data_IF_488092536528
#
_entry.id   IF_488092536528
#
_cell.length_a   1.000
_cell.length_b   1.000
_cell.length_c   1.000
_cell.angle_alpha   90.00
_cell.angle_beta   90.00
_cell.angle_gamma   90.00
#
_symmetry.space_group_name_H-M   'P 1'
#
loop_
_entity.id
_entity.type
_entity.pdbx_description
1 polymer ?
#
# COMPACT_ATOMS: atom_id res chain seq x y z
N UNK A 1 19.91 8.71 -13.90
CA UNK A 1 19.01 9.78 -13.65
C UNK A 1 19.22 10.13 -12.61
N UNK A 2 19.04 11.84 -12.10
CA UNK A 2 19.57 12.84 -11.49
C UNK A 2 19.62 12.17 -9.88
N UNK A 3 20.18 13.07 -8.70
CA UNK A 3 19.33 12.52 -7.51
C UNK A 3 18.44 13.22 -6.98
N UNK A 4 18.15 14.53 -7.58
CA UNK A 4 16.86 15.66 -7.47
C UNK A 4 15.63 15.03 -7.99
N UNK A 5 15.74 14.50 -9.07
CA UNK A 5 14.54 14.22 -9.88
C UNK A 5 14.00 12.35 -9.10
N UNK A 6 15.29 11.56 -8.53
CA UNK A 6 15.27 10.29 -7.61
C UNK A 6 13.66 10.85 -6.44
N UNK A 7 14.59 11.91 -5.74
CA UNK A 7 14.12 12.47 -4.75
C UNK A 7 12.55 12.58 -4.82
N UNK A 8 12.75 13.68 -5.68
CA UNK A 8 11.44 13.87 -6.31
C UNK A 8 10.28 13.20 -6.17
N UNK A 9 10.73 12.05 -7.10
CA UNK A 9 9.94 10.24 -7.15
C UNK A 9 9.49 10.11 -5.87
N UNK A 10 10.58 9.76 -5.06
CA UNK A 10 10.00 8.88 -3.58
C UNK A 10 9.45 10.14 -3.05
N UNK A 11 8.95 11.53 -2.97
CA UNK A 11 8.64 12.31 -2.16
C UNK A 11 7.16 12.23 -3.27
N UNK A 12 7.21 11.83 -4.01
CA UNK A 12 5.75 11.81 -4.74
C UNK A 12 4.64 10.37 -4.27
N UNK A 13 5.63 9.56 -4.43
CA UNK A 13 5.24 8.05 -3.41
C UNK A 13 4.75 8.61 -2.28
N UNK A 14 5.70 8.94 -1.37
CA UNK A 14 5.75 9.77 -0.12
C UNK A 14 4.06 10.53 0.48
N UNK A 15 3.59 11.24 -0.46
CA UNK A 15 2.84 12.13 -0.11
C UNK A 15 1.47 11.01 -0.62
N UNK A 16 1.64 10.11 -1.24
CA UNK A 16 0.38 9.20 -1.80
C UNK A 16 0.60 8.32 -0.81
N UNK A 17 1.38 7.89 0.10
CA UNK A 17 1.63 5.90 0.46
C UNK A 17 1.09 7.10 2.22
N UNK A 18 1.27 8.77 2.85
CA UNK A 18 0.90 9.38 3.79
C UNK A 18 -0.42 9.35 3.61
N UNK A 19 -1.12 9.63 2.63
CA UNK A 19 -2.61 9.91 2.53
C UNK A 19 -3.65 8.44 2.33
N UNK A 20 -2.81 7.52 1.94
CA UNK A 20 -3.70 6.35 1.80
C UNK A 20 -3.97 5.43 3.63
N UNK A 21 -3.04 5.75 4.29
CA UNK A 21 -3.39 5.62 5.69
C UNK A 21 -3.42 6.22 7.06
N UNK A 22 -3.30 7.37 6.66
CA UNK A 22 -3.30 8.76 7.78
C UNK A 22 -4.90 8.22 8.45
N UNK A 23 -5.90 8.43 7.72
CA UNK A 23 -7.29 8.41 8.79
C UNK A 23 -7.14 7.18 9.63
N UNK A 24 -6.87 5.96 9.52
CA UNK A 24 -6.75 4.92 11.01
C UNK A 24 -5.90 5.71 11.68
N UNK A 25 -5.07 6.70 11.73
CA UNK A 25 -4.02 7.08 12.69
C UNK A 25 -5.02 8.11 13.39
N UNK A 26 -6.46 9.14 12.86
CA UNK A 26 -6.90 9.93 12.98
C UNK A 26 -8.25 10.22 13.23
N UNK A 27 -8.57 8.64 13.45
CA UNK A 27 -10.08 8.15 13.15
C UNK A 27 -10.71 8.63 14.02
N UNK A 28 -10.74 8.51 15.42
CA UNK A 28 -11.03 8.87 16.70
C UNK A 28 -11.84 10.58 16.89
N UNK A 29 -10.33 11.50 16.21
CA UNK A 29 -10.49 12.94 16.25
C UNK A 29 -11.40 13.09 15.38
N UNK A 30 -11.74 12.59 13.82
CA UNK A 30 -12.24 12.50 12.77
C UNK A 30 -13.80 12.32 12.98
N UNK A 31 -14.09 11.58 14.11
CA UNK A 31 -15.28 10.80 14.70
C UNK A 31 -16.11 11.54 15.42
N UNK A 32 -15.43 12.32 15.95
CA UNK A 32 -15.60 13.43 17.50
C UNK A 32 -16.11 14.82 16.88
N UNK A 33 -15.12 15.20 15.99
CA UNK A 33 -15.87 16.39 14.93
C UNK A 33 -17.23 16.28 14.32
N UNK A 34 -16.81 15.17 13.18
CA UNK A 34 -17.70 14.83 12.42
C UNK A 34 -19.19 14.64 12.97
N UNK A 35 -19.21 13.97 14.48
CA UNK A 35 -20.71 13.72 14.82
C UNK A 35 -20.79 12.14 13.95
N UNK A 36 -20.19 11.63 13.79
CA UNK A 36 -20.52 10.27 13.05
C UNK A 36 -19.56 9.31 13.91
N UNK A 37 -19.89 7.41 13.64
CA UNK A 37 -19.26 6.84 14.59
C UNK A 37 -17.71 6.73 13.52
N UNK A 38 -16.96 6.07 14.38
CA UNK A 38 -15.74 5.77 13.92
C UNK A 38 -15.65 4.32 12.66
N UNK A 39 -16.76 3.46 13.26
CA UNK A 39 -17.19 2.69 11.70
C UNK A 39 -17.14 3.40 10.44
N UNK A 40 -18.21 4.56 10.39
CA UNK A 40 -17.95 5.45 9.14
C UNK A 40 -17.31 6.21 8.72
N UNK A 41 -15.87 6.51 9.97
CA UNK A 41 -15.04 7.18 9.08
C UNK A 41 -14.25 6.18 8.80
N UNK A 42 -14.03 5.10 9.18
CA UNK A 42 -13.01 3.85 8.50
C UNK A 42 -14.13 3.57 7.48
N UNK A 43 -14.46 3.73 6.79
CA UNK A 43 -15.57 4.06 5.41
C UNK A 43 -14.69 5.11 4.38
N UNK A 44 -13.89 5.79 4.84
CA UNK A 44 -13.23 7.21 4.21
C UNK A 44 -12.19 5.96 3.30
N UNK A 45 -11.20 5.09 4.18
CA UNK A 45 -10.57 3.94 4.27
C UNK A 45 -10.64 3.25 2.99
N UNK A 46 -11.79 2.32 2.69
CA UNK A 46 -12.48 2.23 2.16
C UNK A 46 -12.73 2.67 0.93
N UNK A 47 -13.20 3.73 0.67
CA UNK A 47 -13.57 4.55 -0.44
C UNK A 47 -12.29 5.00 -0.96
N UNK A 48 -11.15 4.83 -0.60
CA UNK A 48 -10.05 5.48 -1.13
C UNK A 48 -9.18 3.86 -1.69
N UNK A 49 -9.10 2.86 -0.97
CA UNK A 49 -8.88 1.66 -1.33
C UNK A 49 -9.39 1.27 -2.68
N UNK A 50 -10.92 1.43 -2.91
CA UNK A 50 -11.71 0.66 -3.62
C UNK A 50 -11.43 1.80 -4.80
N UNK A 51 -11.68 2.82 -4.66
CA UNK A 51 -11.25 4.21 -5.89
C UNK A 51 -10.15 3.62 -6.29
N UNK A 52 -8.51 3.30 -5.52
CA UNK A 52 -7.60 3.20 -6.47
C UNK A 52 -7.40 2.13 -6.66
N UNK A 53 -7.85 0.73 -6.70
CA UNK A 53 -8.29 -0.84 -7.20
C UNK A 53 -8.66 0.10 -8.82
N UNK A 54 -9.88 0.49 -8.74
CA UNK A 54 -10.81 0.54 -10.08
C UNK A 54 -10.45 1.95 -10.86
N UNK A 55 -9.70 2.93 -10.59
CA UNK A 55 -9.46 3.96 -11.44
C UNK A 55 -8.18 4.46 -11.39
N UNK A 56 -7.21 3.49 -10.95
CA UNK A 56 -5.80 3.22 -11.38
C UNK A 56 -5.52 2.83 -12.82
N UNK A 57 -6.09 1.51 -13.44
CA UNK A 57 -5.77 0.66 -14.61
C UNK A 57 -6.94 1.93 -15.43
N UNK A 58 -8.05 1.93 -15.44
CA UNK A 58 -8.58 3.30 -16.02
C UNK A 58 -8.30 4.26 -16.65
N UNK A 59 -7.36 5.32 -15.37
CA UNK A 59 -6.72 6.40 -15.88
C UNK A 59 -5.96 6.41 -16.18
N UNK A 60 -5.02 5.27 -16.06
CA UNK A 60 -3.66 5.10 -17.10
C UNK A 60 -3.65 4.66 -18.44
N UNK A 61 -4.72 3.97 -18.30
CA UNK A 61 -5.31 3.64 -19.92
C UNK A 61 -5.63 4.84 -20.89
N UNK A 62 -6.93 5.68 -19.99
CA UNK A 62 -7.42 6.88 -21.10
C UNK A 62 -5.68 8.14 -20.78
N UNK A 63 -5.39 8.42 -20.21
CA UNK A 63 -4.12 8.97 -19.95
C UNK A 63 -2.54 8.31 -20.38
N UNK A 64 -2.87 7.32 -21.19
CA UNK A 64 -1.47 6.86 -22.78
C UNK A 64 -1.09 7.68 -23.02
N UNK A 65 -2.23 8.10 -23.77
CA UNK A 65 -2.12 9.09 -25.40
C UNK A 65 -1.44 10.73 -25.24
N UNK A 66 -1.29 11.03 -24.18
CA UNK A 66 -1.04 12.66 -23.51
C UNK A 66 0.71 12.49 -22.65
N UNK A 67 1.05 13.28 -23.08
CA UNK A 67 2.56 13.49 -22.32
C UNK A 67 2.07 13.48 -20.88
N UNK A 68 3.73 12.18 -20.15
CA UNK A 68 3.71 12.40 -18.85
C UNK A 68 3.50 13.15 -18.35
N UNK A 69 4.26 14.55 -18.21
CA UNK A 69 4.51 15.86 -17.86
C UNK A 69 3.24 16.33 -17.61
N UNK A 70 2.51 16.93 -18.54
CA UNK A 70 1.64 17.77 -17.45
C UNK A 70 0.41 16.57 -17.29
N UNK A 71 0.68 15.54 -17.76
CA UNK A 71 -0.36 14.42 -16.69
C UNK A 71 -0.35 14.31 -15.19
N UNK A 72 0.81 14.43 -15.10
CA UNK A 72 1.44 14.08 -13.48
C UNK A 72 1.00 15.62 -12.64
N UNK A 73 1.39 16.96 -13.63
CA UNK A 73 1.02 18.04 -12.81
C UNK A 73 0.07 18.41 -12.43
N UNK A 74 -1.23 18.04 -13.68
CA UNK A 74 -2.49 18.37 -13.66
C UNK A 74 -3.54 16.86 -12.43
N UNK A 75 -2.90 15.91 -12.44
CA UNK A 75 -3.27 14.87 -11.50
C UNK A 75 -2.45 15.32 -10.08
N UNK A 76 -1.09 15.86 -10.30
CA UNK A 76 -1.26 16.63 -8.35
C UNK A 76 -1.40 17.76 -8.00
N UNK A 77 -2.00 18.33 -8.64
CA UNK A 77 -3.06 19.76 -8.91
C UNK A 77 -5.07 18.89 -7.71
N UNK A 78 -4.97 17.97 -9.27
CA UNK A 78 -6.31 17.20 -8.47
C UNK A 78 -6.24 16.49 -7.57
N UNK A 79 -5.26 16.07 -6.62
CA UNK A 79 -4.62 15.32 -5.69
C UNK A 79 -4.76 16.45 -4.24
N UNK A 80 -4.20 17.91 -4.91
CA UNK A 80 -4.14 18.90 -3.81
C UNK A 80 -5.65 19.62 -3.72
N UNK A 81 -6.44 19.51 -4.38
CA UNK A 81 -8.06 19.90 -4.32
C UNK A 81 -8.50 18.81 -3.48
N UNK A 82 -8.22 17.73 -4.05
CA UNK A 82 -9.28 16.86 -3.18
C UNK A 82 -8.74 16.45 -1.67
N UNK A 83 -7.48 16.45 -1.26
CA UNK A 83 -6.93 16.45 -0.14
C UNK A 83 -7.74 18.07 0.65
N UNK A 84 -7.70 19.39 0.14
CA UNK A 84 -8.06 20.42 0.30
C UNK A 84 -9.83 20.57 0.65
N UNK A 85 -10.60 19.73 0.31
CA UNK A 85 -12.00 19.31 0.36
C UNK A 85 -11.67 18.62 1.80
N UNK A 86 -11.26 17.65 2.10
CA UNK A 86 -11.26 17.22 2.81
C UNK A 86 -10.48 18.15 4.31
N UNK A 87 -9.88 18.76 3.70
CA UNK A 87 -8.85 19.91 5.02
C UNK A 87 -10.36 21.03 5.55
N UNK A 88 -11.12 21.67 4.28
CA UNK A 88 -12.14 22.50 4.79
C UNK A 88 -13.39 22.37 5.00
N UNK A 89 -13.69 21.55 4.91
CA UNK A 89 -15.49 20.77 4.32
C UNK A 89 -15.34 20.33 6.04
N UNK A 90 -16.78 20.46 6.73
CA UNK A 90 -17.47 19.77 7.84
C UNK A 90 -18.23 18.56 7.53
N UNK A 91 -18.70 18.39 6.18
CA UNK A 91 -19.37 17.73 6.03
C UNK A 91 -19.49 15.97 5.26
N UNK A 92 -19.55 15.25 6.18
CA UNK A 92 -19.02 13.51 5.76
C UNK A 92 -18.99 13.47 4.19
N UNK A 93 -20.06 13.66 3.93
CA UNK A 93 -20.36 13.07 2.53
C UNK A 93 -19.99 14.10 1.52
N UNK A 94 -19.52 15.13 2.33
CA UNK A 94 -18.25 15.78 0.70
C UNK A 94 -17.02 15.23 1.15
N UNK A 95 -16.47 15.10 2.09
CA UNK A 95 -15.35 14.44 2.87
C UNK A 95 -15.19 13.30 1.97
N UNK A 96 -16.58 12.38 1.73
CA UNK A 96 -16.33 11.15 0.82
C UNK A 96 -16.09 10.91 -0.71
N UNK A 97 -16.22 12.73 -1.23
CA UNK A 97 -15.85 13.02 -2.34
C UNK A 97 -14.24 13.55 -2.53
N UNK A 98 -14.11 14.67 -1.71
CA UNK A 98 -12.51 14.59 -1.92
C UNK A 98 -11.85 13.19 -1.83
N UNK A 99 -11.96 12.38 -0.92
CA UNK A 99 -11.61 10.66 -0.58
C UNK A 99 -11.20 10.40 -2.20
N UNK A 100 -12.40 10.35 -2.89
CA UNK A 100 -12.95 9.31 -4.23
C UNK A 100 -12.01 10.16 -5.20
N UNK A 101 -11.60 11.58 -4.91
CA UNK A 101 -10.84 12.51 -6.07
C UNK A 101 -9.13 12.45 -5.41
N UNK A 102 -8.81 12.19 -4.36
CA UNK A 102 -7.73 12.24 -3.89
C UNK A 102 -7.03 10.77 -4.53
N UNK A 103 -7.69 10.10 -4.39
CA UNK A 103 -7.56 8.38 -4.30
C UNK A 103 -7.34 8.24 -5.93
N UNK A 104 -7.96 8.76 -7.00
CA UNK A 104 -8.01 8.75 -8.22
C UNK A 104 -6.58 9.50 -8.60
N UNK A 105 -6.50 10.64 -8.31
CA UNK A 105 -5.32 11.18 -8.12
C UNK A 105 -3.73 10.18 -7.90
N UNK A 106 -3.97 9.72 -7.20
CA UNK A 106 -2.87 9.01 -5.84
C UNK A 106 -2.94 7.82 -7.01
N UNK A 107 -3.41 6.98 -7.20
CA UNK A 107 -3.41 5.79 -8.13
C UNK A 107 -2.74 6.04 -9.41
N UNK A 108 -3.04 7.67 -10.25
CA UNK A 108 -2.30 8.05 -11.34
C UNK A 108 -1.05 8.26 -11.02
N UNK A 109 -0.55 9.08 -10.02
CA UNK A 109 0.77 9.38 -9.63
C UNK A 109 1.68 8.26 -9.53
N UNK A 110 1.02 7.66 -8.70
CA UNK A 110 2.01 6.28 -8.41
C UNK A 110 2.26 5.63 -9.67
N UNK A 111 1.44 4.99 -10.82
CA UNK A 111 1.69 4.67 -11.94
C UNK A 111 2.60 4.65 -12.68
N UNK A 112 2.25 6.45 -13.23
CA UNK A 112 2.83 7.38 -14.00
C UNK A 112 4.40 7.31 -13.53
N UNK A 113 4.55 7.74 -12.17
CA UNK A 113 6.05 8.03 -11.61
C UNK A 113 7.02 6.45 -11.63
N UNK A 114 5.94 5.66 -11.30
CA UNK A 114 7.16 4.08 -11.74
C UNK A 114 7.09 4.29 -13.22
N UNK A 115 6.66 4.54 -13.75
CA UNK A 115 6.07 3.90 -15.23
C UNK A 115 7.76 4.99 -15.83
N UNK A 116 7.76 6.33 -15.96
CA UNK A 116 8.71 7.25 -15.80
C UNK A 116 9.96 6.81 -15.00
N UNK A 117 10.24 6.46 -14.19
CA UNK A 117 11.72 5.37 -13.45
C UNK A 117 11.85 4.36 -14.66
N UNK A 118 11.04 3.71 -14.72
CA UNK A 118 11.42 2.41 -15.60
C UNK A 118 11.82 2.89 -17.31
N UNK A 119 11.30 4.06 -17.28
CA UNK A 119 11.74 4.29 -19.04
C UNK A 119 13.22 5.14 -18.50
N UNK A 120 13.31 5.87 -17.69
CA UNK A 120 14.77 6.36 -17.33
C UNK A 120 15.82 5.89 -17.13
N UNK A 121 15.61 4.76 -16.20
CA UNK A 121 16.46 3.94 -16.12
C UNK A 121 16.99 2.62 -17.28
N UNK A 122 18.48 2.39 -16.91
CA UNK A 122 19.05 1.53 -17.35
C UNK A 122 18.49 0.00 -17.63
N UNK A 123 18.26 -0.80 -18.27
CA UNK A 123 17.59 -2.37 -18.28
C UNK A 123 18.33 -2.92 -17.21
N UNK A 124 19.73 -3.10 -17.17
CA UNK A 124 19.85 -3.83 -15.91
C UNK A 124 19.76 -2.94 -14.70
N UNK A 125 19.32 -2.24 -14.20
CA UNK A 125 18.99 -1.34 -12.86
C UNK A 125 17.44 -0.87 -12.58
N UNK A 126 16.94 -1.00 -13.95
CA UNK A 126 15.29 -0.97 -13.93
C UNK A 126 14.75 -1.08 -12.24
N UNK A 127 14.47 -2.82 -11.99
CA UNK A 127 14.21 -2.98 -10.50
C UNK A 127 14.45 -2.45 -9.48
N UNK A 128 15.74 -2.03 -9.31
CA UNK A 128 16.49 -1.44 -8.36
C UNK A 128 16.05 0.02 -8.43
N UNK A 129 15.69 0.86 -9.24
CA UNK A 129 15.63 2.27 -9.58
C UNK A 129 14.19 2.06 -9.14
N UNK A 130 13.15 1.16 -9.22
CA UNK A 130 11.74 1.08 -8.88
C UNK A 130 11.64 0.68 -7.80
N UNK A 131 12.20 -0.19 -6.84
CA UNK A 131 12.28 -0.05 -5.57
C UNK A 131 12.37 1.00 -4.91
N UNK A 132 14.05 1.66 -5.23
CA UNK A 132 14.44 2.71 -4.57
C UNK A 132 13.34 3.60 -4.61
N UNK A 133 12.31 4.04 -5.70
CA UNK A 133 11.45 5.12 -5.54
C UNK A 133 10.15 5.07 -4.68
N UNK A 134 9.97 3.44 -4.82
CA UNK A 134 8.73 3.15 -3.77
C UNK A 134 9.46 3.09 -2.46
N UNK A 135 10.70 3.53 -1.77
CA UNK A 135 10.91 3.50 -0.72
C UNK A 135 10.11 4.89 -0.03
N UNK A 136 9.77 5.69 -0.67
CA UNK A 136 8.82 6.86 -0.62
C UNK A 136 8.01 6.37 0.09
N UNK A 137 7.31 5.34 -0.26
CA UNK A 137 5.88 4.74 0.20
C UNK A 137 5.97 4.14 1.44
N UNK A 138 7.18 3.17 2.07
CA UNK A 138 7.46 2.88 3.27
C UNK A 138 8.35 4.00 4.02
N UNK A 139 8.90 5.11 3.77
CA UNK A 139 8.60 6.41 4.64
C UNK A 139 7.68 6.90 4.77
N UNK A 140 6.63 7.08 4.10
CA UNK A 140 5.31 7.40 4.43
C UNK A 140 4.79 6.78 5.63
N UNK A 141 4.74 5.41 5.56
CA UNK A 141 4.05 4.37 6.62
C UNK A 141 5.30 4.96 7.92
N UNK A 142 6.25 5.00 8.16
CA UNK A 142 7.46 4.74 9.61
C UNK A 142 7.16 6.23 9.74
N UNK A 143 7.20 7.53 8.90
CA UNK A 143 7.23 8.83 9.30
C UNK A 143 6.05 9.78 9.02
N UNK A 144 6.02 9.40 7.79
CA UNK A 144 3.98 10.36 7.55
C UNK A 144 2.88 10.01 8.20
N UNK A 145 2.47 8.81 8.82
CA UNK A 145 1.74 8.37 9.13
C UNK A 145 1.58 8.78 10.81
N UNK A 146 2.55 8.63 11.29
CA UNK A 146 2.61 8.72 12.76
C UNK A 146 2.80 10.40 12.81
N UNK A 147 3.24 10.98 11.97
CA UNK A 147 3.74 12.88 11.57
C UNK A 147 2.40 13.66 11.86
N UNK A 148 1.73 12.78 10.82
CA UNK A 148 0.07 13.16 10.82
C UNK A 148 -0.63 12.80 11.84
N UNK A 149 -0.43 11.41 12.74
CA UNK A 149 -1.33 11.79 13.55
C UNK A 149 -1.33 12.43 15.00
N UNK A 150 0.21 12.58 15.16
CA UNK A 150 0.63 13.49 16.04
C UNK A 150 0.41 15.18 16.04
N UNK A 151 0.03 15.65 14.66
CA UNK A 151 -0.21 16.84 14.00
C UNK A 151 -2.15 16.45 14.40
N UNK A 152 -2.36 15.58 14.35
CA UNK A 152 -4.08 15.72 14.26
C UNK A 152 -3.99 15.72 15.47
N UNK A 153 -3.46 15.09 16.75
CA UNK A 153 -3.51 15.02 18.24
C UNK A 153 -3.34 16.43 18.87
N UNK A 154 -2.33 17.24 18.25
CA UNK A 154 -2.12 18.70 18.99
C UNK A 154 -2.68 19.77 18.43
N UNK A 155 -3.27 19.46 17.09
CA UNK A 155 -3.45 21.00 16.59
C UNK A 155 -5.21 20.57 15.93
N UNK A 156 -5.55 19.01 15.81
CA UNK A 156 -6.53 18.76 15.00
C UNK A 156 -6.34 18.14 13.69
N UNK A 157 -6.99 16.98 13.59
CA UNK A 157 -6.88 16.25 12.44
C UNK A 157 -6.91 17.08 10.63
N UNK A 158 -7.41 18.42 10.81
CA UNK A 158 -7.77 18.80 9.44
C UNK A 158 -6.36 19.39 9.04
N UNK A 159 -6.02 19.98 10.30
CA UNK A 159 -4.05 20.60 9.78
C UNK A 159 -3.35 19.42 9.61
N UNK A 160 -3.71 18.09 9.65
CA UNK A 160 -2.64 16.48 8.98
C UNK A 160 -2.88 16.55 7.43
N UNK A 161 -4.17 16.85 7.01
CA UNK A 161 -4.25 17.33 5.60
C UNK A 161 -3.82 18.56 4.89
N UNK A 162 -3.97 19.90 5.84
CA UNK A 162 -2.80 20.86 5.75
C UNK A 162 -1.51 20.52 5.66
N UNK A 163 -1.05 20.10 6.01
CA UNK A 163 0.59 19.80 6.00
C UNK A 163 0.95 18.72 5.12
N UNK A 164 -0.07 17.64 4.48
CA UNK A 164 0.18 17.17 3.83
C UNK A 164 -0.26 18.18 2.13
N UNK A 165 -0.72 19.27 2.09
CA UNK A 165 -1.05 20.21 1.06
C UNK A 165 0.31 20.64 0.95
N UNK A 166 0.93 21.21 1.87
CA UNK A 166 2.06 21.76 1.58
C UNK A 166 3.10 21.01 1.03
N UNK A 167 3.18 19.81 1.46
CA UNK A 167 4.12 18.82 1.15
C UNK A 167 3.94 18.44 -0.03
N UNK A 168 2.49 18.51 -0.55
CA UNK A 168 2.23 18.14 -2.14
C UNK A 168 2.43 19.47 -2.76
N UNK A 169 2.31 20.91 -2.60
CA UNK A 169 3.24 21.61 -3.45
C UNK A 169 4.53 22.10 -3.32
N UNK A 170 5.12 21.57 -2.32
CA UNK A 170 6.63 21.24 -2.66
C UNK A 170 6.70 20.61 -3.82
N UNK A 171 6.48 19.23 -3.87
CA UNK A 171 6.98 18.09 -4.88
C UNK A 171 5.88 18.82 -6.04
N UNK A 172 5.25 19.43 -6.14
CA UNK A 172 4.83 20.28 -7.47
C UNK A 172 5.85 21.08 -7.90
N UNK A 173 6.54 21.84 -7.30
CA UNK A 173 7.47 22.47 -7.81
C UNK A 173 8.59 21.99 -8.00
N UNK A 174 9.26 21.06 -7.44
CA UNK A 174 9.94 20.22 -7.39
C UNK A 174 9.78 19.28 -8.82
N UNK A 175 8.59 19.08 -9.53
CA UNK A 175 8.02 18.13 -10.72
C UNK A 175 8.35 18.99 -11.34
N UNK A 176 8.11 20.91 -11.05
CA UNK A 176 8.01 21.66 -12.36
C UNK A 176 8.96 21.37 -12.80
N UNK A 177 10.32 21.79 -12.02
CA UNK A 177 11.84 22.06 -12.55
C UNK A 177 12.24 20.51 -12.56
N UNK A 178 12.64 19.42 -12.14
CA UNK A 178 13.20 18.02 -12.17
C UNK A 178 12.68 17.00 -13.11
N UNK A 179 11.11 16.99 -13.40
CA UNK A 179 10.73 16.22 -14.34
C UNK A 179 10.93 16.32 -16.12
N UNK A 180 11.33 14.65 -16.32
CA UNK A 180 11.92 15.11 -17.40
C UNK A 180 11.05 15.64 -18.50
N UNK A 181 11.12 16.43 -20.03
CA UNK A 181 10.43 16.85 -20.61
C UNK A 181 10.02 15.15 -21.27
N UNK A 182 9.13 15.25 -22.16
CA UNK A 182 8.20 14.24 -22.55
C UNK A 182 9.47 13.44 -23.80
N UNK A 183 9.99 14.56 -24.80
CA UNK A 183 11.19 14.15 -25.47
C UNK A 183 12.47 13.32 -24.62
N UNK A 184 12.84 13.27 -24.03
CA UNK A 184 14.05 12.60 -22.67
C UNK A 184 13.35 11.28 -22.42
N UNK A 185 11.59 10.85 -22.28
CA UNK A 185 11.44 10.27 -21.88
C UNK A 185 11.57 9.23 -22.93
N UNK A 186 11.01 9.94 -24.01
CA UNK A 186 11.06 8.85 -25.00
C UNK A 186 11.96 8.34 -25.60
N UNK A 187 13.53 8.95 -25.72
CA UNK A 187 14.52 8.87 -26.15
C UNK A 187 15.57 7.54 -25.35
N UNK A 188 15.16 7.12 -24.03
CA UNK A 188 15.42 6.56 -23.15
C UNK A 188 17.12 6.37 -22.87
N UNK A 189 17.47 5.65 -21.77
CA UNK A 189 18.59 5.70 -21.68
C UNK A 189 19.41 5.11 -23.22
N UNK A 190 20.14 6.22 -23.66
CA UNK A 190 21.01 5.92 -25.18
C UNK A 190 21.87 4.83 -25.09
N UNK A 191 21.50 3.56 -25.35
CA UNK A 191 22.13 2.20 -25.19
C UNK A 191 22.23 2.43 -27.20
N UNK A 192 23.78 2.69 -27.30
CA UNK A 192 24.45 1.97 -28.48
C UNK A 192 24.60 1.11 -29.89
N UNK A 193 23.81 0.38 -28.53
CA UNK A 193 23.32 -1.33 -29.06
C UNK A 193 22.11 -2.32 -28.71
N UNK A 194 21.42 -1.60 -29.46
CA UNK A 194 19.91 -2.14 -29.29
C UNK A 194 19.54 -2.79 -30.97
N UNK A 195 19.57 -3.79 -31.39
CA UNK A 195 18.65 -3.80 -32.73
C UNK A 195 17.03 -3.85 -32.97
N UNK A 196 16.88 -3.35 -33.68
CA UNK A 196 15.86 -2.83 -33.62
C UNK A 196 14.13 -4.11 -34.43
N UNK A 197 14.36 -4.75 -33.09
CA UNK A 197 13.35 -5.73 -32.78
C UNK A 197 12.27 -5.09 -31.88
N UNK A 198 11.23 -4.61 -32.07
CA UNK A 198 9.86 -4.65 -31.43
C UNK A 198 9.13 -6.20 -30.73
N UNK A 199 10.06 -6.79 -30.79
CA UNK A 199 9.69 -7.80 -29.99
C UNK A 199 9.04 -7.64 -28.85
N UNK A 200 7.84 -7.28 -28.64
CA UNK A 200 6.33 -7.12 -27.69
C UNK A 200 6.87 -8.94 -27.35
N UNK A 201 7.75 -8.68 -26.45
CA UNK A 201 7.57 -10.12 -25.50
C UNK A 201 6.30 -10.07 -24.60
N UNK A 202 5.71 -11.04 -25.58
CA UNK A 202 3.88 -11.55 -24.99
C UNK A 202 4.07 -12.03 -23.63
N UNK A 203 3.50 -11.73 -22.70
CA UNK A 203 3.00 -11.95 -21.27
C UNK A 203 2.68 -13.51 -21.92
N UNK A 204 2.96 -14.16 -21.30
CA UNK A 204 2.74 -15.91 -21.43
C UNK A 204 2.25 -16.75 -19.50
N UNK A 205 1.06 -16.75 -19.14
CA UNK A 205 0.80 -16.77 -18.00
C UNK A 205 0.91 -18.72 -18.48
N UNK A 206 1.94 -19.34 -17.63
CA UNK A 206 2.63 -20.21 -17.62
C UNK A 206 0.91 -21.63 -16.99
N UNK A 207 0.42 -21.25 -15.67
CA UNK A 207 -0.05 -21.64 -14.77
C UNK A 207 -1.33 -20.61 -14.25
N UNK A 208 -2.21 -20.24 -14.90
CA UNK A 208 -3.34 -19.48 -14.48
C UNK A 208 -3.98 -19.48 -13.46
N UNK A 209 -4.21 -20.83 -13.01
CA UNK A 209 -4.77 -21.41 -11.81
C UNK A 209 -3.22 -21.08 -10.38
N UNK A 210 -2.41 -21.26 -10.56
CA UNK A 210 -1.92 -20.79 -9.31
C UNK A 210 -1.26 -19.45 -9.69
N UNK A 211 -1.16 -18.72 -10.61
CA UNK A 211 -1.31 -17.23 -10.20
C UNK A 211 -3.14 -16.79 -9.63
N UNK A 212 -3.81 -17.44 -10.02
CA UNK A 212 -5.32 -17.00 -9.55
C UNK A 212 -5.45 -16.97 -7.94
N UNK A 213 -4.46 -18.53 -7.34
CA UNK A 213 -4.18 -18.63 -6.27
C UNK A 213 -3.82 -17.63 -5.04
N UNK A 214 -2.07 -16.83 -5.84
CA UNK A 214 -1.80 -15.84 -5.15
C UNK A 214 -2.60 -14.78 -5.44
N UNK A 215 -3.02 -14.53 -6.26
CA UNK A 215 -4.18 -13.35 -6.18
C UNK A 215 -5.03 -13.55 -5.10
N UNK A 216 -5.50 -14.21 -4.71
CA UNK A 216 -6.58 -14.90 -3.92
C UNK A 216 -6.17 -14.72 -2.44
N UNK A 217 -4.95 -15.47 -2.53
CA UNK A 217 -3.61 -15.28 -0.85
C UNK A 217 -3.71 -13.74 -0.50
N UNK A 218 -3.36 -12.74 -1.70
CA UNK A 218 -3.21 -11.28 -1.27
C UNK A 218 -4.55 -10.82 -1.09
N UNK A 219 -5.85 -11.09 -1.68
CA UNK A 219 -6.75 -10.37 -1.25
C UNK A 219 -7.52 -10.59 -0.31
N UNK A 220 -7.53 -11.93 0.04
CA UNK A 220 -8.14 -12.55 1.22
C UNK A 220 -6.66 -12.02 3.07
N UNK A 221 -5.54 -12.20 2.74
CA UNK A 221 -4.74 -11.50 3.31
C UNK A 221 -4.97 -10.23 3.76
N UNK A 222 -5.32 -9.17 2.47
CA UNK A 222 -5.64 -7.87 3.05
C UNK A 222 -6.90 -7.58 3.43
N UNK A 223 -7.29 -8.63 2.88
CA UNK A 223 -8.70 -8.33 3.54
C UNK A 223 -8.48 -8.50 5.47
N UNK A 224 -8.33 -9.71 5.73
CA UNK A 224 -7.96 -9.78 7.23
C UNK A 224 -7.48 -9.03 8.00
N UNK A 225 -5.66 -8.06 7.73
CA UNK A 225 -5.37 -7.30 7.87
C UNK A 225 -5.87 -5.93 7.83
N UNK A 226 -6.99 -5.95 6.60
CA UNK A 226 -7.51 -4.64 6.82
C UNK A 226 -8.60 -4.22 7.89
N UNK A 227 -9.77 -5.07 8.19
CA UNK A 227 -10.26 -5.54 9.29
C UNK A 227 -10.10 -4.83 10.82
N UNK A 228 -8.74 -5.48 11.11
CA UNK A 228 -8.18 -4.90 12.21
C UNK A 228 -7.43 -3.40 11.97
N UNK A 229 -6.28 -3.45 11.03
CA UNK A 229 -5.75 -2.46 10.81
C UNK A 229 -6.57 -0.88 10.60
N UNK A 230 -7.39 -1.07 9.98
CA UNK A 230 -8.47 -0.01 9.93
C UNK A 230 -9.00 0.97 10.95
N UNK A 231 -9.30 -0.30 12.09
CA UNK A 231 -9.70 0.16 13.10
C UNK A 231 -8.53 0.14 13.87
N UNK A 232 -7.53 0.31 13.93
CA UNK A 232 -6.58 0.10 14.59
C UNK A 232 -6.35 1.81 16.21
N UNK A 233 -6.43 2.73 15.73
CA UNK A 233 -6.59 3.61 16.76
C UNK A 233 -8.27 3.21 17.39
N UNK A 234 -9.43 2.76 17.26
CA UNK A 234 -10.32 2.96 18.28
C UNK A 234 -9.90 1.34 18.77
N UNK A 235 -9.33 0.62 18.41
CA UNK A 235 -8.84 -0.53 19.24
C UNK A 235 -7.82 -0.30 20.50
N UNK A 236 -6.89 0.53 20.00
CA UNK A 236 -5.76 0.97 21.02
C UNK A 236 -6.74 1.38 22.11
N UNK A 237 -7.27 2.81 21.69
CA UNK A 237 -7.92 3.84 22.37
C UNK A 237 -9.12 3.19 23.48
N UNK A 238 -9.83 1.81 23.13
CA UNK A 238 -10.41 1.44 23.93
C UNK A 238 -10.23 0.71 25.43
N UNK A 239 -8.95 0.36 25.12
CA UNK A 239 -8.14 -0.43 26.34
C UNK A 239 -7.41 0.63 27.41
N UNK A 240 -7.95 1.96 26.86
CA UNK A 240 -7.13 2.77 27.92
C UNK A 240 -5.56 3.89 27.66
N UNK A 241 -5.16 3.27 26.51
CA UNK A 241 -4.21 3.80 25.82
C UNK A 241 -4.58 5.34 25.48
N UNK A 242 -3.58 6.50 25.05
CA UNK A 242 -3.53 7.54 24.58
C UNK A 242 -3.33 7.67 23.00
N UNK A 243 -3.61 8.87 22.68
CA UNK A 243 -2.79 8.95 21.24
C UNK A 243 -1.65 8.99 20.91
N UNK A 244 -0.80 9.46 22.14
CA UNK A 244 0.53 9.10 21.65
C UNK A 244 0.84 7.76 21.87
N UNK A 245 0.09 6.72 22.28
CA UNK A 245 0.89 5.78 22.00
C UNK A 245 0.18 4.87 20.41
N UNK A 246 -1.36 5.12 20.02
CA UNK A 246 -1.29 5.28 18.86
C UNK A 246 -0.21 5.53 17.65
N UNK A 247 0.24 7.04 18.12
CA UNK A 247 1.45 7.32 17.23
C UNK A 247 2.73 6.37 16.86
N UNK A 248 2.56 5.98 18.65
CA UNK A 248 4.01 4.67 18.67
C UNK A 248 4.07 3.83 17.57
N UNK A 249 2.50 3.18 18.13
CA UNK A 249 1.74 1.82 17.86
C UNK A 249 2.05 2.05 16.00
N UNK A 250 1.80 2.80 15.23
CA UNK A 250 1.82 3.18 13.93
C UNK A 250 3.52 3.61 13.40
N UNK A 251 4.14 4.16 14.06
CA UNK A 251 5.76 3.82 13.81
C UNK A 251 6.50 2.94 14.08
N UNK A 252 5.86 1.78 14.75
CA UNK A 252 6.12 0.52 14.88
C UNK A 252 5.98 -0.32 13.64
N UNK A 253 4.75 -0.07 13.34
CA UNK A 253 3.83 -0.59 12.31
C UNK A 253 4.89 -0.27 10.85
N UNK A 254 5.24 1.09 10.86
CA UNK A 254 5.87 1.08 9.41
C UNK A 254 7.70 1.07 9.86
N UNK A 255 7.70 0.65 10.54
CA UNK A 255 9.59 -0.26 10.69
C UNK A 255 9.18 -1.43 10.53
N UNK A 256 7.97 -1.99 10.89
CA UNK A 256 8.11 -3.64 10.90
C UNK A 256 7.65 -3.49 9.33
N UNK A 257 7.24 -2.64 8.96
CA UNK A 257 6.68 -3.30 7.17
C UNK A 257 7.85 -2.71 6.58
N UNK A 258 9.42 -2.00 6.54
CA UNK A 258 10.48 -2.29 6.44
C UNK A 258 10.93 -3.19 6.33
N UNK A 259 10.81 -3.84 7.39
CA UNK A 259 11.92 -4.86 7.90
C UNK A 259 10.69 -6.45 7.70
N UNK A 260 9.53 -6.45 7.24
CA UNK A 260 8.88 -7.40 6.60
C UNK A 260 8.75 -7.60 5.11
N UNK A 261 8.95 -6.24 4.35
CA UNK A 261 9.28 -6.31 3.44
C UNK A 261 10.27 -7.21 2.83
N UNK A 262 11.68 -7.12 3.41
CA UNK A 262 12.83 -7.03 3.46
C UNK A 262 12.96 -8.57 3.56
N UNK A 263 12.47 -9.19 4.49
CA UNK A 263 12.37 -10.69 4.92
C UNK A 263 11.63 -11.42 3.99
N UNK A 264 10.26 -10.75 3.62
CA UNK A 264 9.44 -12.02 2.75
C UNK A 264 10.44 -11.52 1.26
N UNK A 265 11.03 -10.97 1.05
CA UNK A 265 11.82 -10.96 -0.34
C UNK A 265 13.12 -12.22 0.21
N UNK A 266 13.61 -12.11 0.96
CA UNK A 266 14.89 -12.92 1.50
C UNK A 266 14.42 -14.26 1.89
N UNK A 267 13.66 -14.94 2.53
CA UNK A 267 12.76 -16.03 2.83
C UNK A 267 12.25 -16.53 2.33
N UNK A 268 11.12 -15.69 1.16
CA UNK A 268 10.72 -16.53 -0.27
C UNK A 268 11.59 -16.93 -1.25
N UNK A 269 13.28 -16.62 -1.63
CA UNK A 269 13.89 -17.19 -2.22
C UNK A 269 14.70 -18.13 -1.86
N UNK A 270 14.82 -18.30 -0.50
CA UNK A 270 15.67 -18.82 0.68
C UNK A 270 15.01 -20.38 0.80
N UNK A 271 13.28 -20.81 1.45
CA UNK A 271 12.57 -21.84 1.68
C UNK A 271 11.87 -21.70 0.40
N UNK A 272 11.39 -21.10 -0.21
CA UNK A 272 10.16 -20.82 -1.90
C UNK A 272 8.78 -20.01 -0.69
N UNK A 273 8.39 -19.64 -2.11
CA UNK A 273 7.15 -18.70 -1.43
C UNK A 273 5.86 -19.27 -0.41
N UNK A 274 5.59 -20.08 -1.16
CA UNK A 274 4.66 -21.21 -0.07
C UNK A 274 4.64 -21.95 1.42
N UNK A 275 6.03 -21.86 1.29
CA UNK A 275 6.36 -22.07 3.02
C UNK A 275 6.66 -20.96 3.48
N UNK A 276 6.98 -19.98 3.14
CA UNK A 276 7.00 -18.77 3.88
C UNK A 276 5.96 -18.32 3.90
N UNK A 277 5.25 -18.31 3.28
CA UNK A 277 3.15 -17.90 3.51
C UNK A 277 2.98 -18.73 4.45
N UNK A 278 2.61 -19.79 4.29
CA UNK A 278 2.50 -20.62 5.61
C UNK A 278 2.83 -20.28 7.01
N UNK A 279 4.04 -20.24 7.11
CA UNK A 279 5.21 -19.40 8.00
C UNK A 279 4.13 -18.15 8.73
N UNK A 280 4.36 -17.45 7.43
CA UNK A 280 3.70 -15.82 8.00
C UNK A 280 2.54 -15.74 8.48
N UNK A 281 1.82 -16.25 7.64
CA UNK A 281 0.08 -16.36 7.69
C UNK A 281 0.01 -16.87 9.07
N UNK A 282 0.12 -18.27 8.87
CA UNK A 282 0.06 -18.89 10.76
C UNK A 282 0.64 -17.97 11.55
N UNK A 283 1.79 -17.27 11.48
CA UNK A 283 2.23 -16.29 12.75
C UNK A 283 0.83 -14.76 12.71
N UNK A 284 0.67 -14.33 11.73
CA UNK A 284 -0.52 -13.47 11.77
C UNK A 284 -1.26 -13.41 12.27
N UNK A 285 -2.15 -15.13 12.21
CA UNK A 285 -3.37 -15.41 12.78
C UNK A 285 -3.32 -15.95 14.36
N UNK A 286 -1.93 -16.51 14.98
CA UNK A 286 -1.96 -16.41 15.93
C UNK A 286 -1.95 -15.44 16.99
N UNK A 287 -1.14 -13.98 16.18
CA UNK A 287 -1.44 -12.57 16.54
C UNK A 287 -2.10 -12.06 16.91
N UNK A 288 -3.39 -12.21 15.82
CA UNK A 288 -4.85 -11.94 15.96
C UNK A 288 -5.27 -12.48 16.79
N UNK A 289 -5.65 -13.83 17.22
CA UNK A 289 -6.26 -14.65 18.38
C UNK A 289 -5.37 -13.69 20.20
N UNK A 290 -4.35 -14.00 19.98
CA UNK A 290 -3.72 -13.33 20.88
C UNK A 290 -3.78 -11.84 21.19
N UNK A 291 -4.17 -10.48 20.27
CA UNK A 291 -3.82 -9.69 20.11
C UNK A 291 -5.02 -9.10 21.55
N UNK A 292 -5.65 -9.52 21.87
CA UNK A 292 -6.96 -9.08 22.79
C UNK A 292 -6.27 -9.78 24.43
N UNK A 293 -5.58 -10.14 24.53
CA UNK A 293 -4.87 -10.41 25.54
C UNK A 293 -3.33 -9.68 26.11
N UNK A 294 -3.18 -9.09 24.56
CA UNK A 294 -2.01 -8.32 24.60
C UNK A 294 -2.42 -6.65 24.99
N UNK A 295 -3.35 -6.39 24.06
CA UNK A 295 -3.91 -5.26 24.72
C UNK A 295 -3.65 -3.78 26.03
N UNK A 296 -3.85 -4.89 27.29
CA UNK A 296 -3.80 -4.23 28.11
C UNK A 296 -2.17 -3.89 28.60
N UNK A 297 -1.13 -4.34 28.06
CA UNK A 297 -0.19 -4.11 28.34
C UNK A 297 1.03 -3.73 27.11
N UNK A 298 1.06 -2.36 27.36
CA UNK A 298 1.86 -1.29 26.59
C UNK A 298 3.27 -2.11 25.67
N UNK A 299 3.65 -2.47 26.71
CA UNK A 299 5.04 -3.31 26.17
C UNK A 299 4.83 -5.04 25.07
N UNK A 300 3.67 -5.21 25.65
CA UNK A 300 3.16 -6.47 25.26
C UNK A 300 2.40 -6.14 23.93
N UNK A 301 1.43 -5.33 23.78
CA UNK A 301 1.25 -4.83 22.57
C UNK A 301 1.66 -4.70 22.12
N UNK A 302 2.82 -3.67 22.02
CA UNK A 302 4.16 -2.98 20.92
C UNK A 302 4.98 -4.19 20.09
N UNK A 303 5.17 -5.03 20.82
CA UNK A 303 6.08 -6.26 20.71
C UNK A 303 4.95 -7.15 19.65
N UNK A 304 3.71 -7.44 19.79
CA UNK A 304 2.04 -8.12 18.81
C UNK A 304 2.51 -7.39 18.12
N UNK A 305 2.28 -6.12 17.89
CA UNK A 305 2.25 -5.18 16.72
C UNK A 305 3.34 -5.51 15.60
N UNK A 306 4.49 -5.24 16.47
CA UNK A 306 5.62 -5.46 15.39
C UNK A 306 5.94 -6.87 14.56
N UNK A 307 5.26 -8.12 15.28
CA UNK A 307 5.68 -9.60 14.92
C UNK A 307 4.33 -8.95 14.03
N UNK A 308 3.21 -8.72 14.29
CA UNK A 308 2.03 -8.88 13.78
C UNK A 308 2.54 -8.02 12.10
N UNK A 309 3.23 -7.03 12.34
CA UNK A 309 3.40 -6.43 10.73
C UNK A 309 4.22 -6.65 10.14
N UNK A 310 5.46 -7.36 10.69
CA UNK A 310 6.34 -7.96 10.15
C UNK A 310 6.35 -8.91 9.02
N UNK A 311 4.94 -9.94 10.29
CA UNK A 311 4.76 -11.04 9.30
C UNK A 311 3.36 -10.80 7.78
N UNK A 312 2.80 -9.90 8.16
CA UNK A 312 1.94 -9.22 7.34
C UNK A 312 2.60 -8.72 6.18
N UNK A 313 3.61 -7.69 6.64
CA UNK A 313 4.45 -6.78 5.20
C UNK A 313 5.31 -7.99 4.20
N UNK A 314 5.21 -8.83 5.15
CA UNK A 314 6.28 -9.80 3.85
C UNK A 314 5.53 -10.71 3.52
N UNK A 315 4.54 -10.96 3.38
CA UNK A 315 3.69 -11.69 2.22
C UNK A 315 3.56 -11.53 0.95
N UNK A 316 3.29 -9.73 0.34
CA UNK A 316 2.78 -9.46 -0.50
C UNK A 316 4.97 -9.57 -1.47
N UNK A 317 5.60 -9.27 -0.46
CA UNK A 317 6.99 -9.88 -2.09
C UNK A 317 6.75 -12.13 -1.73
N UNK A 318 6.63 -12.15 -1.01
CA UNK A 318 6.54 -13.85 -1.13
C UNK A 318 5.56 -13.88 -2.16
N UNK A 319 3.77 -13.63 -2.42
CA UNK A 319 3.41 -13.36 -3.28
C UNK A 319 3.84 -13.16 -4.52
N UNK A 320 4.65 -12.10 -4.92
CA UNK A 320 5.14 -11.50 -6.12
C UNK A 320 5.87 -12.40 -6.77
N UNK A 321 6.91 -13.16 -5.49
CA UNK A 321 7.86 -13.95 -6.07
C UNK A 321 7.68 -15.14 -6.41
N UNK A 322 6.37 -15.80 -5.78
CA UNK A 322 5.15 -17.07 -6.10
C UNK A 322 4.96 -16.71 -7.88
N UNK A 323 4.03 -15.57 -7.50
CA UNK A 323 3.31 -15.22 -9.47
C UNK A 323 4.67 -15.19 -10.60
N UNK A 324 5.40 -14.05 -10.36
CA UNK A 324 6.95 -14.22 -11.21
C UNK A 324 7.23 -15.61 -11.62
N UNK A 325 7.39 -16.64 -11.07
CA UNK A 325 7.70 -18.37 -11.23
C UNK A 325 6.87 -18.88 -12.26
N UNK A 326 5.51 -18.26 -12.34
CA UNK A 326 4.55 -18.73 -13.00
C UNK A 326 3.73 -18.15 -14.37
N UNK A 327 4.73 -16.90 -14.58
CA UNK A 327 4.84 -15.94 -15.96
C UNK A 327 6.53 -16.26 -16.78
N UNK A 328 6.03 -16.20 -18.09
CA UNK A 328 7.21 -16.02 -18.77
C UNK A 328 6.73 -14.62 -19.33
N UNK A 329 8.08 -14.01 -19.62
CA UNK A 329 7.82 -12.69 -20.58
C UNK A 329 7.68 -11.39 -19.40
N UNK A 330 6.90 -10.62 -19.65
CA UNK A 330 6.58 -9.65 -19.00
C UNK A 330 5.27 -9.94 -18.06
N UNK A 331 5.99 -9.63 -17.03
CA UNK A 331 5.34 -9.56 -15.31
C UNK A 331 4.55 -8.15 -14.72
N UNK A 332 4.31 -7.15 -15.68
CA UNK A 332 3.92 -6.11 -15.58
C UNK A 332 2.57 -6.21 -15.30
N UNK A 333 1.55 -7.36 -15.84
CA UNK A 333 0.05 -7.57 -15.99
C UNK A 333 -0.05 -7.49 -15.02
N UNK A 334 0.65 -8.75 -14.81
CA UNK A 334 0.14 -9.68 -13.39
C UNK A 334 0.32 -9.13 -12.11
N UNK A 335 1.42 -8.01 -12.16
CA UNK A 335 1.69 -7.59 -11.02
C UNK A 335 0.19 -5.79 -11.16
N UNK A 336 -0.22 -5.54 -12.12
CA UNK A 336 -0.73 -5.02 -11.88
C UNK A 336 -2.58 -5.37 -11.02
N UNK A 337 -2.66 -7.09 -11.46
CA UNK A 337 -3.57 -7.33 -11.13
C UNK A 337 -3.39 -7.62 -9.22
N UNK A 338 -2.37 -7.98 -9.31
CA UNK A 338 -1.85 -8.59 -7.81
C UNK A 338 -2.14 -6.88 -6.79
N UNK A 339 -1.85 -5.66 -7.53
CA UNK A 339 -2.25 -4.29 -6.15
C UNK A 339 -3.36 -4.43 -6.96
N UNK A 340 -4.71 -4.27 -7.80
CA UNK A 340 -5.61 -4.07 -7.74
C UNK A 340 -6.27 -5.20 -6.57
N UNK A 341 -5.66 -6.76 -6.21
CA UNK A 341 -6.61 -7.71 -5.25
C UNK A 341 -5.93 -6.94 -3.85
N UNK A 342 -4.54 -6.65 -3.97
CA UNK A 342 -4.22 -6.02 -2.62
C UNK A 342 -5.11 -4.66 -2.03
N UNK A 343 -5.32 -3.64 -3.41
CA UNK A 343 -6.62 -2.36 -2.58
C UNK A 343 -7.79 -2.67 -2.37
N UNK A 344 -8.27 -3.90 -3.54
CA UNK A 344 -9.77 -4.08 -3.21
C UNK A 344 -9.99 -5.23 -1.80
N UNK A 345 -8.85 -5.60 -1.44
CA UNK A 345 -9.10 -6.32 0.00
C UNK A 345 -8.58 -5.38 0.91
N UNK A 346 -7.84 -4.01 0.49
CA UNK A 346 -8.32 -3.22 1.68
C UNK A 346 -9.49 -2.52 2.12
N UNK A 347 -10.17 -2.02 0.63
CA UNK A 347 -11.52 -1.93 0.82
C UNK A 347 -12.62 -2.97 0.98
N UNK A 348 -12.56 -3.91 1.26
CA UNK A 348 -13.20 -4.83 1.38
C UNK A 348 -13.02 -5.47 2.99
N UNK A 349 -12.28 -5.53 3.34
CA UNK A 349 -11.46 -5.39 5.36
C UNK A 349 -12.37 -3.79 5.89
N UNK A 350 -11.73 -2.60 5.22
CA UNK A 350 -12.44 -2.11 6.32
C UNK A 350 -14.02 -1.96 5.78
N UNK A 351 -15.10 -2.48 5.21
CA UNK A 351 -16.07 -2.68 4.99
C UNK A 351 -16.85 -4.00 6.35
N UNK A 352 -15.64 -4.81 6.29
CA UNK A 352 -16.35 -6.16 7.47
C UNK A 352 -15.66 -5.72 8.39
N UNK A 353 -14.89 -4.86 8.61
CA UNK A 353 -14.13 -4.36 9.94
C UNK A 353 -15.10 -3.38 10.97
N UNK A 354 -16.03 -2.50 9.77
CA UNK A 354 -16.53 -1.65 10.42
C UNK A 354 -18.13 -1.95 10.43
N UNK A 355 -18.30 -3.12 10.08
CA UNK A 355 -19.68 -4.01 10.47
C UNK A 355 -19.43 -4.61 11.22
N UNK A 356 -18.40 -5.15 11.52
CA UNK A 356 -18.00 -6.18 13.07
C UNK A 356 -18.26 -5.08 13.87
N UNK A 357 -17.16 -4.00 14.29
CA UNK A 357 -17.35 -3.09 14.78
C UNK A 357 -18.59 -2.25 15.46
N UNK A 358 -19.87 -2.22 14.36
CA UNK A 358 -20.48 -1.84 14.72
C UNK A 358 -21.74 -2.60 15.46
N UNK A 359 -21.95 -4.08 14.86
CA UNK A 359 -22.55 -4.30 15.00
C UNK A 359 -22.35 -5.68 16.34
N UNK A 360 -21.05 -5.72 16.99
CA UNK A 360 -20.13 -6.71 17.16
C UNK A 360 -19.31 -5.53 18.76
N UNK A 361 -18.03 -5.61 18.66
CA UNK A 361 -17.69 -5.12 19.34
C UNK A 361 -16.42 -4.62 18.90
N UNK A 362 -15.57 -3.62 19.12
CA UNK A 362 -14.14 -3.10 18.40
C UNK A 362 -13.22 -4.29 18.79
N UNK A 363 -13.60 -5.29 20.03
CA UNK A 363 -12.05 -6.50 20.10
C UNK A 363 -12.61 -7.49 19.34
N UNK A 364 -13.74 -7.52 18.64
CA UNK A 364 -13.86 -8.79 17.78
C UNK A 364 -13.91 -9.03 16.25
N UNK A 365 -12.99 -7.46 15.87
CA UNK A 365 -12.59 -7.38 14.63
C UNK A 365 -10.91 -8.12 14.80
N UNK A 366 -10.58 -8.08 15.71
CA UNK A 366 -9.24 -9.47 16.03
C UNK A 366 -9.24 -10.70 15.52
N UNK A 367 -10.32 -11.48 16.18
CA UNK A 367 -11.08 -12.21 15.73
C UNK A 367 -11.54 -12.63 14.32
N UNK A 368 -12.19 -12.04 13.77
CA UNK A 368 -12.51 -12.11 12.38
C UNK A 368 -11.47 -11.93 11.51
N UNK A 369 -10.32 -10.97 11.79
CA UNK A 369 -9.05 -11.07 10.90
C UNK A 369 -8.25 -12.50 11.12
N UNK A 370 -8.43 -13.20 12.16
CA UNK A 370 -7.81 -14.38 12.31
C UNK A 370 -9.16 -15.40 11.56
N UNK A 371 -10.09 -15.75 11.50
CA UNK A 371 -10.90 -16.59 10.63
C UNK A 371 -10.83 -16.09 9.10
N UNK A 372 -10.81 -15.16 8.94
CA UNK A 372 -10.66 -14.41 7.36
C UNK A 372 -8.82 -14.92 6.59
N UNK A 373 -8.01 -14.57 7.97
CA UNK A 373 -6.60 -15.28 7.73
C UNK A 373 -6.16 -16.63 7.70
N UNK A 374 -7.35 -17.52 8.27
CA UNK A 374 -7.44 -18.96 8.15
C UNK A 374 -7.96 -19.18 6.51
N UNK A 375 -8.96 -18.60 6.54
CA UNK A 375 -9.42 -18.63 4.75
C UNK A 375 -8.13 -18.87 3.95
N UNK A 376 -7.58 -17.36 3.80
CA UNK A 376 -6.35 -17.48 3.19
C UNK A 376 -4.68 -18.80 3.07
N UNK A 377 -5.28 -19.16 4.26
CA UNK A 377 -4.24 -20.10 5.06
C UNK A 377 -4.33 -21.34 4.27
N UNK A 378 -5.54 -21.68 4.39
CA UNK A 378 -6.56 -23.16 3.27
C UNK A 378 -5.88 -22.50 1.88
N UNK A 379 -5.84 -21.36 1.36
CA UNK A 379 -5.43 -21.26 -0.28
C UNK A 379 -3.74 -21.59 -0.10
N UNK A 380 -3.11 -21.12 0.81
CA UNK A 380 -1.88 -21.36 0.82
C UNK A 380 -1.59 -23.11 0.72
N UNK A 381 -2.32 -23.69 1.54
CA UNK A 381 -1.74 -25.19 1.33
C UNK A 381 -1.93 -26.04 -0.25
N UNK A 382 -2.97 -25.16 -0.39
CA UNK A 382 -3.54 -25.78 -1.98
C UNK A 382 -2.69 -25.32 -3.27
N UNK A 383 -1.36 -24.46 -3.18
CA UNK A 383 -0.36 -24.25 -3.66
C UNK A 383 0.58 -25.16 -4.22
N UNK A 384 0.71 -25.27 -5.49
CA UNK A 384 1.69 -26.78 -5.85
C UNK A 384 3.17 -26.02 -5.24
N UNK A 385 3.51 -26.81 -4.83
CA UNK A 385 5.76 -26.81 -4.79
C UNK A 385 6.45 -26.93 -6.12
N UNK A 386 6.81 -26.09 -6.25
CA UNK A 386 7.63 -25.69 -7.05
C UNK A 386 8.99 -26.42 -7.31
N UNK A 387 9.31 -27.04 -7.70
CA UNK A 387 11.14 -28.03 -7.62
C UNK A 387 11.72 -27.29 -8.48
N UNK A 388 11.58 -26.43 -9.15
CA UNK A 388 12.17 -25.61 -10.58
C UNK A 388 13.20 -24.80 -9.75
N UNK A 389 13.89 -24.40 -8.43
CA UNK A 389 14.65 -23.87 -7.96
C UNK A 389 15.81 -24.63 -7.78
N UNK A 390 15.85 -25.34 -8.34
CA UNK A 390 17.50 -26.13 -8.68
C UNK A 390 18.15 -25.90 -9.99
N UNK A 391 17.82 -25.86 -10.48
CA UNK A 391 18.10 -25.76 -12.29
C UNK A 391 18.96 -24.63 -12.75
N UNK A 392 19.28 -23.63 -12.15
CA UNK A 392 19.92 -22.62 -12.44
C UNK A 392 20.99 -22.32 -11.23
N UNK A 393 21.43 -23.11 -10.83
CA UNK A 393 22.66 -23.03 -9.56
C UNK A 393 24.02 -23.98 -10.32
N UNK A 394 23.92 -24.44 -11.45
CA UNK A 394 24.55 -25.28 -12.05
C UNK A 394 25.08 -25.17 -13.08
N UNK A 395 25.01 -24.15 -13.96
CA UNK A 395 25.52 -23.56 -15.43
C UNK A 395 26.75 -22.41 -15.29
#
# INVERSE_FOLDING_TARGET
MSIMRLFTFILSIFIVGMVEMMVAGIMNLMSQDLHVSEAVVGQLVTMYALTFAICGPILVKLTNRFSSRPVLLWTLLIFIIGNGIIAVVPNFSILVVGRIISSAAAALIIVKVLAITAMLSAPKNRGKMIGLVYTGFSGANVFGVPIGTVIGDLVGWRYTFLFLIIVSIIVGFLMMIYLPKDQEIQRGPVNHEAPSHENHVTSKILRPAEVAKYLIITFLVLIANSVTFVFINPLILSNGHDMSFVSLALLVNGIAGVIGTSLGGIFSDKITSKRWLMISVSIFIVMMLLMNLILPGSGLLLAGLFIWNIMQWSTNPAVQSGVIQHVEGDTSQVMSWNMSSLNAGIGVGGIIGGLVMTHVSVQAITYTSAIIGALGLIVVFTLKNNHYAKTFKSS
#
